data_IF_210493353859
#
_entry.id   IF_210493353859
#
_cell.length_a   1.000
_cell.length_b   1.000
_cell.length_c   1.000
_cell.angle_alpha   90.00
_cell.angle_beta   90.00
_cell.angle_gamma   90.00
#
_symmetry.space_group_name_H-M   'P 1'
#
loop_
_entity.id
_entity.type
_entity.pdbx_description
1 polymer ?
#
# COMPACT_ATOMS: atom_id res chain seq x y z
N UNK A 1 0.44 -3.10 -12.07
CA UNK A 1 -0.85 -3.19 -10.92
C UNK A 1 -1.19 -5.01 -11.46
N UNK A 2 -1.41 -5.10 -12.66
CA UNK A 2 -1.86 -6.71 -13.02
C UNK A 2 -0.86 -7.96 -12.34
N UNK A 3 0.21 -7.74 -12.31
CA UNK A 3 1.45 -8.84 -11.67
C UNK A 3 1.00 -9.05 -10.22
N UNK A 4 0.73 -8.32 -9.37
CA UNK A 4 0.82 -8.55 -8.00
C UNK A 4 -0.31 -8.91 -7.65
N UNK A 5 -1.69 -9.42 -7.98
CA UNK A 5 -2.58 -10.04 -8.10
C UNK A 5 -3.97 -8.79 -7.26
N UNK A 6 -3.61 -7.45 -7.79
CA UNK A 6 -4.73 -6.07 -7.45
C UNK A 6 -5.28 -6.09 -8.27
N UNK A 7 -6.59 -5.82 -8.26
CA UNK A 7 -7.43 -5.07 -8.90
C UNK A 7 -7.44 -3.59 -8.73
N UNK A 8 -7.91 -2.61 -9.84
CA UNK A 8 -8.52 -0.96 -9.70
C UNK A 8 -9.63 -1.32 -7.93
N UNK A 9 -10.34 -2.14 -8.14
CA UNK A 9 -11.18 -2.07 -7.18
C UNK A 9 -10.71 -2.73 -5.90
N UNK A 10 -10.05 -3.58 -6.07
CA UNK A 10 -9.48 -4.18 -4.76
C UNK A 10 -8.36 -2.89 -4.30
N UNK A 11 -7.84 -2.22 -4.80
CA UNK A 11 -6.42 -0.76 -4.34
C UNK A 11 -7.82 0.12 -4.03
N UNK A 12 -8.63 0.47 -4.52
CA UNK A 12 -10.01 1.61 -4.18
C UNK A 12 -10.71 0.99 -2.60
N UNK A 13 -10.65 -0.49 -2.57
CA UNK A 13 -11.84 -0.73 -1.58
C UNK A 13 -11.03 -0.89 -0.01
N UNK A 14 -9.38 -1.01 -0.45
CA UNK A 14 -8.24 -0.62 0.64
C UNK A 14 -7.99 0.63 0.79
N UNK A 15 -8.15 1.59 0.29
CA UNK A 15 -8.13 3.01 0.09
C UNK A 15 -9.58 3.97 1.10
N UNK A 16 -10.42 2.87 0.80
CA UNK A 16 -11.27 3.85 1.57
C UNK A 16 -12.40 2.95 2.57
N UNK A 17 -11.92 1.72 2.60
CA UNK A 17 -12.32 0.60 4.12
C UNK A 17 -10.78 -0.19 4.56
N UNK A 18 -9.60 0.55 4.91
CA UNK A 18 -8.44 -0.30 5.04
C UNK A 18 -8.67 -0.49 6.89
N UNK A 19 -8.44 -2.01 6.94
CA UNK A 19 -8.39 -2.74 7.93
C UNK A 19 -7.53 -1.49 8.88
N UNK A 20 -6.37 -1.28 8.98
CA UNK A 20 -5.66 -0.37 9.40
C UNK A 20 -4.49 0.45 8.70
N UNK A 21 -4.26 1.74 8.91
CA UNK A 21 -3.69 2.68 8.39
C UNK A 21 -2.31 3.06 9.05
N UNK A 22 -1.06 3.25 8.62
CA UNK A 22 0.40 3.44 8.93
C UNK A 22 0.90 4.58 7.98
N UNK A 23 1.53 5.32 8.73
CA UNK A 23 2.68 6.29 8.10
C UNK A 23 3.92 5.81 8.05
N UNK A 24 3.73 6.41 6.60
CA UNK A 24 4.81 5.37 5.55
C UNK A 24 5.57 7.00 4.77
N UNK A 25 6.86 6.77 4.63
CA UNK A 25 7.79 7.42 3.20
C UNK A 25 7.83 7.45 1.78
N UNK A 26 7.63 7.99 0.96
CA UNK A 26 7.52 8.06 -0.26
C UNK A 26 9.11 8.34 -0.53
N UNK A 27 9.99 7.10 -0.37
CA UNK A 27 11.39 6.89 -0.63
C UNK A 27 12.04 7.86 -1.84
N UNK A 28 11.31 7.63 -2.99
CA UNK A 28 11.43 8.59 -4.41
C UNK A 28 11.69 10.01 -3.95
N UNK A 29 11.13 10.33 -3.23
CA UNK A 29 10.22 11.63 -3.36
C UNK A 29 10.71 12.25 -2.11
N UNK A 30 10.95 11.50 -1.40
CA UNK A 30 10.85 12.27 0.39
C UNK A 30 9.80 12.31 0.95
N UNK A 31 8.15 12.67 0.17
CA UNK A 31 7.06 12.98 0.67
C UNK A 31 6.25 12.25 1.97
N UNK A 32 5.70 12.64 3.06
CA UNK A 32 4.56 11.58 3.74
C UNK A 32 3.90 10.78 2.84
N UNK A 33 3.70 9.34 3.14
CA UNK A 33 2.81 8.73 2.84
C UNK A 33 2.03 7.90 3.55
N UNK A 34 1.24 7.37 3.28
CA UNK A 34 0.13 5.94 3.84
C UNK A 34 0.15 5.11 3.36
N UNK A 35 0.40 4.46 4.49
CA UNK A 35 0.51 2.41 4.14
C UNK A 35 -1.39 1.80 4.35
N UNK A 36 -2.10 1.49 4.12
CA UNK A 36 -3.16 1.06 4.03
C UNK A 36 -3.39 -0.16 3.79
N UNK A 37 -3.82 -1.31 4.74
CA UNK A 37 -3.63 -2.35 5.11
C UNK A 37 -5.19 -2.97 5.47
N UNK A 38 -5.08 -4.27 4.61
CA UNK A 38 -6.40 -5.21 4.30
C UNK A 38 -5.96 -6.30 5.66
N UNK A 39 -7.15 -6.46 5.89
CA UNK A 39 -7.53 -7.87 6.88
C UNK A 39 -6.44 -8.61 6.78
N UNK A 40 -5.81 -9.35 6.00
CA UNK A 40 -5.07 -10.47 5.62
C UNK A 40 -3.70 -10.21 5.29
N UNK A 41 -3.40 -8.59 5.82
CA UNK A 41 -1.54 -7.92 5.84
C UNK A 41 -1.68 -7.63 4.93
N UNK A 42 -1.84 -7.50 3.68
CA UNK A 42 -1.68 -6.80 2.34
C UNK A 42 -1.89 -5.55 2.20
N UNK A 43 -0.89 -5.09 1.28
CA UNK A 43 -1.15 -3.18 1.65
C UNK A 43 -1.03 -2.20 0.71
N UNK A 44 -1.83 -1.17 0.28
CA UNK A 44 -0.87 -0.16 -0.65
C UNK A 44 -0.86 1.19 -0.09
N UNK A 45 0.33 1.55 -0.78
CA UNK A 45 1.20 2.48 0.08
C UNK A 45 0.63 4.36 -0.97
N UNK A 46 0.23 5.05 -0.19
CA UNK A 46 0.17 6.26 -1.01
C UNK A 46 0.53 7.38 -0.81
N UNK A 47 1.23 8.41 -1.75
CA UNK A 47 2.07 9.40 -1.23
C UNK A 47 0.95 10.63 -0.97
N UNK A 48 0.92 11.55 0.60
CA UNK A 48 -0.09 12.19 0.90
C UNK A 48 0.00 13.46 -0.32
N UNK A 49 1.10 13.90 -0.76
CA UNK A 49 1.45 14.89 -1.49
C UNK A 49 0.62 14.77 -2.80
N UNK A 50 1.15 13.88 -3.66
CA UNK A 50 0.67 13.54 -4.94
C UNK A 50 -0.46 12.60 -5.24
N UNK A 51 -1.11 12.08 -4.40
CA UNK A 51 -2.17 11.12 -4.23
C UNK A 51 -1.96 9.40 -4.96
N UNK A 52 -0.95 9.61 -5.83
CA UNK A 52 -0.29 8.86 -6.54
C UNK A 52 0.04 7.35 -5.49
N UNK A 53 -0.28 6.23 -6.22
CA UNK A 53 0.00 4.93 -5.74
C UNK A 53 1.10 4.43 -5.73
N UNK A 54 2.12 4.53 -4.65
CA UNK A 54 4.02 4.86 -4.94
C UNK A 54 3.94 2.93 -4.55
N UNK A 55 3.12 2.61 -4.13
CA UNK A 55 3.94 0.69 -3.69
C UNK A 55 2.54 0.08 -3.33
N UNK A 56 2.49 -1.27 -4.24
CA UNK A 56 1.63 -2.22 -4.02
C UNK A 56 1.98 -3.45 -3.16
N UNK A 57 1.74 -4.27 -2.08
CA UNK A 57 2.28 -5.96 -1.51
C UNK A 57 2.12 -6.93 -2.78
N UNK A 58 2.83 -7.93 -2.65
CA UNK A 58 2.87 -8.74 -3.74
C UNK A 58 1.35 -10.06 -3.08
N UNK A 59 0.42 -10.30 -4.11
CA UNK A 59 -0.59 -10.91 -2.95
C UNK A 59 -0.32 -11.86 -3.40
N UNK A 60 0.07 -12.27 -4.84
CA UNK A 60 0.58 -13.87 -5.26
C UNK A 60 2.29 -14.06 -4.79
N UNK A 61 2.52 -13.97 -3.22
CA UNK A 61 3.94 -13.74 -2.59
C UNK A 61 3.37 -13.88 -1.25
N UNK A 62 3.19 -14.99 -0.72
CA UNK A 62 3.07 -15.52 0.74
C UNK A 62 3.84 -15.29 1.56
N UNK A 63 5.19 -15.06 1.08
CA UNK A 63 5.98 -14.47 1.63
C UNK A 63 6.47 -13.08 1.41
N UNK A 64 5.66 -12.25 1.25
CA UNK A 64 5.92 -10.95 1.22
C UNK A 64 6.56 -10.34 2.34
N UNK A 65 7.70 -9.78 2.36
CA UNK A 65 8.20 -8.62 3.37
C UNK A 65 7.76 -7.27 3.39
N UNK A 66 7.02 -6.86 4.53
CA UNK A 66 6.55 -5.05 4.67
C UNK A 66 7.46 -4.35 4.74
N UNK A 67 7.36 -3.18 3.94
CA UNK A 67 8.72 -2.64 3.83
C UNK A 67 9.07 -1.68 5.13
N UNK A 68 10.23 -1.54 5.60
CA UNK A 68 10.26 -1.38 6.55
C UNK A 68 10.19 0.38 6.68
N UNK A 69 9.83 0.95 5.47
CA UNK A 69 9.46 2.55 5.85
C UNK A 69 8.31 2.64 6.49
N UNK A 70 7.14 1.30 6.53
CA UNK A 70 6.15 1.40 7.20
C UNK A 70 6.28 1.29 8.62
N UNK A 71 5.84 2.63 9.45
CA UNK A 71 5.90 2.41 10.81
C UNK A 71 4.48 1.63 12.03
#
# INVERSE_FOLDING_TARGET
MQSRGWTVQDIDDVLNNPNASRPATNRATGNAATAYFRADGHYVVRDDVTTDIVQISNRNDPNWVRDPAIQ
#
